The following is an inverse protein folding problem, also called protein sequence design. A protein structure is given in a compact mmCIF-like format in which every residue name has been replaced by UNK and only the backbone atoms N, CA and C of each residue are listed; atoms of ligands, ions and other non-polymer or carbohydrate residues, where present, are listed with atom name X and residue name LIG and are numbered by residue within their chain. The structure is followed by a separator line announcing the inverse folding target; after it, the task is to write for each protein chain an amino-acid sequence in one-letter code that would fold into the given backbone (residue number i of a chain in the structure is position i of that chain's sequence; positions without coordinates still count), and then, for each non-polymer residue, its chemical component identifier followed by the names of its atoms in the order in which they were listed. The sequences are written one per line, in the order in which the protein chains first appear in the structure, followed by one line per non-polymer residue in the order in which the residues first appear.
data_IF_824402862662
#
_entry.id   IF_824402862662
#
_cell.length_a   1.000
_cell.length_b   1.000
_cell.length_c   1.000
_cell.angle_alpha   90.00
_cell.angle_beta   90.00
_cell.angle_gamma   90.00
#
_symmetry.space_group_name_H-M   'P 1'
#
loop_
_entity.id
_entity.type
_entity.pdbx_description
1 polymer ?
#
# COMPACT_ATOMS: atom_id res chain seq x y z
N UNK A 1 -24.67 2.93 -3.88
CA UNK A 1 -24.76 3.75 -2.89
C UNK A 1 -24.28 4.51 -2.86
N UNK A 2 -24.75 5.58 -2.30
CA UNK A 2 -23.98 7.36 -2.66
C UNK A 2 -23.95 7.79 -1.34
N UNK A 3 -22.70 8.24 -0.70
CA UNK A 3 -22.17 9.26 0.34
C UNK A 3 -20.91 9.96 -0.13
N UNK A 4 -20.97 11.16 1.13
CA UNK A 4 -20.03 12.38 0.60
C UNK A 4 -19.01 12.56 1.95
N UNK A 5 -19.87 11.31 2.65
CA UNK A 5 -18.60 11.91 4.08
C UNK A 5 -18.63 10.86 4.73
N UNK A 6 -18.27 10.51 6.09
CA UNK A 6 -18.19 9.53 7.21
C UNK A 6 -19.52 9.29 7.79
N UNK A 7 -20.36 10.28 7.95
CA UNK A 7 -21.45 10.26 8.89
C UNK A 7 -22.52 9.43 7.62
N UNK A 8 -22.24 10.18 6.59
CA UNK A 8 -23.83 9.61 5.81
C UNK A 8 -22.82 8.39 5.10
N UNK A 9 -21.71 7.88 5.33
CA UNK A 9 -21.39 6.59 4.97
C UNK A 9 -21.82 5.56 6.19
N UNK A 10 -21.45 5.80 7.53
CA UNK A 10 -21.64 4.96 8.54
C UNK A 10 -23.18 4.70 8.68
N UNK A 11 -24.52 5.92 8.13
CA UNK A 11 -25.55 5.94 8.16
C UNK A 11 -26.36 4.58 6.94
N UNK A 12 -25.02 4.75 5.90
CA UNK A 12 -26.04 3.46 4.79
C UNK A 12 -25.16 2.25 5.10
N UNK A 13 -24.11 2.33 6.09
CA UNK A 13 -23.41 1.02 6.54
C UNK A 13 -24.62 0.33 7.08
N UNK A 14 -25.00 0.77 8.48
CA UNK A 14 -26.44 0.46 9.36
C UNK A 14 -27.15 0.01 8.80
N UNK A 15 -28.20 1.15 7.59
CA UNK A 15 -29.50 1.31 7.22
C UNK A 15 -29.18 -0.12 5.99
N UNK A 16 -28.11 -0.83 5.30
CA UNK A 16 -28.21 -2.14 5.05
C UNK A 16 -27.47 -3.16 5.25
N UNK A 17 -27.32 -2.76 6.78
CA UNK A 17 -26.31 -4.31 7.77
C UNK A 17 -25.07 -4.84 6.55
N UNK A 18 -24.14 -3.66 6.30
CA UNK A 18 -23.23 -4.27 5.60
C UNK A 18 -21.88 -3.18 6.46
N UNK A 19 -20.90 -4.01 5.99
CA UNK A 19 -19.24 -3.51 7.00
C UNK A 19 -19.11 -2.35 5.74
N UNK A 20 -18.17 -1.32 6.58
CA UNK A 20 -17.48 -0.57 5.15
C UNK A 20 -16.83 -0.89 3.87
N UNK A 21 -16.34 -2.32 4.00
CA UNK A 21 -15.96 -2.38 2.79
C UNK A 21 -17.03 -2.85 2.12
N UNK A 22 -17.92 -3.53 2.32
CA UNK A 22 -19.13 -4.09 1.63
C UNK A 22 -19.72 -2.47 0.79
N UNK A 23 -19.87 -2.44 1.68
CA UNK A 23 -20.60 -0.71 0.91
C UNK A 23 -19.65 0.19 0.55
N UNK A 24 -18.27 0.04 0.18
CA UNK A 24 -17.41 0.51 -0.71
C UNK A 24 -17.03 -0.58 -2.20
N UNK A 25 -16.96 -2.09 -2.02
CA UNK A 25 -17.29 -2.87 -3.04
C UNK A 25 -18.62 -2.54 -4.03
N UNK A 26 -19.50 -2.20 -3.44
CA UNK A 26 -20.83 -2.08 -3.91
C UNK A 26 -20.99 -0.66 -4.40
N UNK A 27 -20.33 0.33 -3.60
CA UNK A 27 -20.08 1.45 -4.87
C UNK A 27 -19.23 1.62 -5.98
N UNK A 28 -18.23 0.95 -5.99
CA UNK A 28 -17.08 0.70 -7.00
C UNK A 28 -17.55 -0.65 -7.76
N UNK A 29 -18.43 -1.42 -7.35
CA UNK A 29 -18.56 -2.10 -8.65
C UNK A 29 -19.96 -1.55 -9.56
N UNK A 30 -20.59 -0.68 -9.25
CA UNK A 30 -22.01 -0.06 -9.67
C UNK A 30 -21.32 1.31 -10.42
N UNK A 31 -20.13 1.89 -9.81
CA UNK A 31 -19.44 2.80 -10.52
C UNK A 31 -18.88 2.51 -11.99
N UNK A 32 -18.20 1.51 -12.01
CA UNK A 32 -17.18 0.75 -12.98
C UNK A 32 -18.14 -0.19 -14.21
N UNK A 33 -18.94 -0.20 -13.74
CA UNK A 33 -19.94 -1.24 -14.06
C UNK A 33 -19.49 -2.66 -14.54
N UNK A 34 -19.21 -3.14 -13.26
CA UNK A 34 -17.86 -4.66 -13.39
C UNK A 34 -18.79 -5.10 -12.65
N UNK A 35 -17.88 -6.76 -12.61
CA UNK A 35 -18.41 -7.72 -11.19
C UNK A 35 -17.66 -7.14 -9.92
N UNK A 36 -17.76 -7.73 -8.80
CA UNK A 36 -17.57 -7.85 -7.47
C UNK A 36 -16.34 -8.90 -7.58
N UNK A 37 -16.16 -9.64 -8.58
CA UNK A 37 -14.63 -10.73 -8.65
C UNK A 37 -13.78 -9.82 -9.30
N UNK A 38 -14.74 -8.96 -10.62
CA UNK A 38 -13.69 -7.88 -11.53
C UNK A 38 -12.70 -7.24 -10.83
N UNK A 39 -13.83 -6.65 -9.50
CA UNK A 39 -12.90 -5.41 -8.77
C UNK A 39 -11.86 -5.74 -7.80
N UNK A 40 -12.09 -7.09 -7.09
CA UNK A 40 -11.67 -7.99 -6.18
C UNK A 40 -10.30 -8.00 -6.55
N UNK A 41 -10.33 -8.62 -8.03
CA UNK A 41 -9.03 -8.92 -8.96
C UNK A 41 -8.40 -8.06 -9.19
N UNK A 42 -8.87 -6.81 -9.42
CA UNK A 42 -8.11 -5.54 -9.70
C UNK A 42 -7.37 -5.03 -8.05
N UNK A 43 -7.98 -4.89 -7.20
CA UNK A 43 -7.32 -4.89 -5.94
C UNK A 43 -6.41 -5.49 -5.45
N UNK A 44 -6.25 -7.23 -6.02
CA UNK A 44 -5.81 -8.03 -5.59
C UNK A 44 -4.06 -7.69 -6.70
N UNK A 45 -4.10 -7.53 -7.76
CA UNK A 45 -3.30 -7.13 -8.49
C UNK A 45 -2.12 -5.80 -8.49
N UNK A 46 -3.19 -4.97 -7.88
CA UNK A 46 -2.26 -3.75 -7.30
C UNK A 46 -1.64 -4.14 -5.97
N UNK A 47 -2.42 -4.82 -5.31
CA UNK A 47 -2.06 -5.06 -4.04
C UNK A 47 -0.40 -5.97 -3.83
N UNK A 48 -0.17 -7.45 -5.32
CA UNK A 48 0.83 -7.89 -5.67
C UNK A 48 1.93 -6.52 -6.18
N UNK A 49 1.59 -5.58 -6.98
CA UNK A 49 2.69 -4.82 -7.24
C UNK A 49 3.10 -4.38 -5.77
N UNK A 50 2.49 -3.46 -4.33
CA UNK A 50 2.39 -3.47 -3.55
C UNK A 50 4.05 -4.31 -3.07
N UNK A 51 3.43 -5.76 -2.73
CA UNK A 51 4.31 -6.45 -1.76
C UNK A 51 5.58 -6.41 -2.96
N UNK A 52 5.95 -6.80 -4.08
CA UNK A 52 6.66 -7.12 -5.57
C UNK A 52 7.67 -5.43 -5.26
N UNK A 53 7.33 -4.51 -4.97
CA UNK A 53 7.88 -3.25 -4.61
C UNK A 53 8.70 -3.37 -3.54
N UNK A 54 8.29 -3.68 -2.51
CA UNK A 54 8.98 -3.97 -1.07
C UNK A 54 9.96 -5.14 -1.01
N UNK A 55 9.38 -6.16 -1.58
CA UNK A 55 10.49 -7.49 -1.59
C UNK A 55 11.76 -6.80 -2.69
N UNK A 56 11.68 -6.07 -3.85
CA UNK A 56 12.29 -5.59 -4.82
C UNK A 56 13.49 -5.37 -4.19
N UNK A 57 13.07 -3.71 -3.35
CA UNK A 57 14.27 -3.32 -2.32
C UNK A 57 14.63 -4.06 -0.89
N UNK A 58 13.93 -5.05 -0.89
CA UNK A 58 14.87 -5.36 0.68
C UNK A 58 15.66 -6.49 -0.45
N UNK A 59 15.59 -6.72 -1.30
CA UNK A 59 16.26 -8.38 -1.94
C UNK A 59 17.63 -7.30 -3.22
N UNK A 60 17.64 -6.28 -3.46
CA UNK A 60 17.95 -5.92 -4.55
C UNK A 60 18.66 -4.40 -3.93
N UNK A 61 19.29 -4.50 -4.72
CA UNK A 61 20.50 -3.12 -5.08
C UNK A 61 19.46 -2.14 -5.54
N UNK A 62 18.90 -1.54 -5.09
CA UNK A 62 18.56 -0.12 -5.92
C UNK A 62 19.19 1.20 -5.95
N UNK A 63 19.73 1.40 -7.09
CA UNK A 63 20.30 3.07 -7.11
C UNK A 63 18.99 3.28 -7.58
N UNK A 64 18.77 4.99 -6.52
CA UNK A 64 17.82 6.07 -7.21
C UNK A 64 18.92 7.19 -8.23
N UNK A 65 18.09 7.73 -8.88
CA UNK A 65 17.99 9.04 -10.10
C UNK A 65 19.00 9.68 -9.65
N UNK A 66 18.59 10.49 -8.09
CA UNK A 66 19.18 11.88 -7.46
C UNK A 66 20.54 11.24 -6.71
N UNK A 67 20.68 9.42 -6.13
CA UNK A 67 21.75 9.27 -5.42
C UNK A 67 21.26 9.80 -4.23
N UNK A 68 20.33 10.20 -3.45
CA UNK A 68 20.17 10.15 -2.15
C UNK A 68 19.72 9.34 -1.04
N UNK A 69 18.92 7.91 -2.06
CA UNK A 69 18.39 7.03 -1.24
C UNK A 69 18.50 5.68 -2.04
N UNK A 70 18.78 4.87 -1.54
CA UNK A 70 18.76 3.37 -2.43
C UNK A 70 20.20 2.38 -1.19
N UNK A 71 18.92 1.25 -0.53
CA UNK A 71 19.26 0.57 0.07
C UNK A 71 19.32 0.60 2.03
N UNK A 72 18.75 1.55 2.04
CA UNK A 72 17.98 2.22 3.86
C UNK A 72 17.09 1.13 3.82
N UNK A 73 16.52 1.11 2.86
CA UNK A 73 15.45 -0.33 3.17
C UNK A 73 15.75 -1.23 3.89
N UNK A 74 17.12 -2.17 3.03
CA UNK A 74 17.66 -3.57 3.08
C UNK A 74 18.48 -3.33 4.77
N UNK A 75 19.32 -2.14 5.00
CA UNK A 75 20.12 -1.70 6.09
C UNK A 75 19.05 -1.96 7.61
N UNK A 76 17.84 -1.16 7.31
CA UNK A 76 16.64 -1.22 8.52
C UNK A 76 15.85 -2.53 8.32
N UNK A 77 15.80 -3.23 7.09
CA UNK A 77 15.37 -4.41 7.69
C UNK A 77 16.31 -5.27 7.95
N UNK A 78 17.39 -5.42 7.93
CA UNK A 78 18.40 -6.15 8.62
C UNK A 78 18.74 -5.86 10.03
N UNK A 79 18.57 -4.73 10.24
CA UNK A 79 18.52 -4.11 11.92
C UNK A 79 17.66 -4.81 12.53
N UNK A 80 16.27 -4.54 11.79
CA UNK A 80 15.18 -5.26 12.43
C UNK A 80 14.97 -6.88 12.56
N UNK A 81 15.90 -7.62 11.84
CA UNK A 81 16.13 -8.90 11.58
C UNK A 81 16.55 -9.58 12.71
N UNK A 82 17.39 -8.48 13.35
CA UNK A 82 19.03 -9.00 14.03
C UNK A 82 18.36 -8.23 15.34
N UNK A 83 17.12 -8.20 16.01
CA UNK A 83 16.75 -7.67 17.03
C UNK A 83 17.07 -6.19 17.69
N UNK A 84 17.96 -5.49 16.64
CA UNK A 84 18.47 -3.93 16.96
C UNK A 84 18.11 -2.97 16.38
N UNK A 85 16.44 -3.13 15.65
CA UNK A 85 15.79 -1.62 15.52
C UNK A 85 15.60 -1.05 16.53
N UNK A 86 15.47 0.28 16.50
CA UNK A 86 15.39 1.47 17.84
C UNK A 86 14.32 1.41 18.23
N UNK A 87 12.72 1.21 17.29
CA UNK A 87 11.61 0.73 17.71
C UNK A 87 10.94 -0.61 17.99
N UNK A 88 9.51 -1.43 18.54
CA UNK A 88 9.44 -2.52 18.50
C UNK A 88 8.97 -3.18 16.58
N UNK A 89 8.98 -4.57 16.93
CA UNK A 89 9.13 -5.13 15.74
C UNK A 89 8.37 -4.70 14.33
N UNK A 90 7.19 -4.06 14.67
CA UNK A 90 5.62 -3.68 14.17
C UNK A 90 6.58 -2.85 13.44
N UNK A 91 6.65 -1.90 14.02
CA UNK A 91 7.23 -0.06 13.86
C UNK A 91 8.79 -0.46 12.89
N UNK A 92 9.75 -1.00 13.34
CA UNK A 92 10.83 -1.31 12.92
C UNK A 92 9.93 -2.29 11.37
N UNK A 93 9.31 -2.86 10.78
CA UNK A 93 9.02 -3.34 9.97
C UNK A 93 8.31 -2.45 8.91
N UNK A 94 7.29 -1.69 9.09
CA UNK A 94 6.54 -0.38 8.29
C UNK A 94 7.65 0.51 8.26
N UNK A 95 8.92 1.05 8.78
CA UNK A 95 9.67 1.84 8.32
C UNK A 95 10.55 1.41 7.47
N UNK A 96 11.14 0.22 7.40
CA UNK A 96 11.60 -0.88 6.44
C UNK A 96 10.53 -0.88 4.88
N UNK A 97 9.60 -1.09 4.77
CA UNK A 97 8.38 -1.24 3.98
C UNK A 97 7.88 0.08 3.11
N UNK A 98 8.40 0.94 4.20
CA UNK A 98 8.13 2.53 3.87
C UNK A 98 9.34 3.20 2.93
N UNK A 99 10.20 2.44 3.49
CA UNK A 99 11.25 3.69 3.00
C UNK A 99 11.69 2.23 1.20
N UNK A 100 11.49 0.93 1.74
CA UNK A 100 11.89 -0.13 0.46
C UNK A 100 10.98 0.90 -0.66
N UNK A 101 9.14 1.29 -1.06
CA UNK A 101 8.85 1.55 -1.81
C UNK A 101 9.68 2.74 -2.04
N UNK A 102 9.88 3.88 -0.93
CA UNK A 102 9.99 5.20 -1.71
C UNK A 102 11.29 5.09 -2.45
N UNK A 103 12.26 3.29 -2.53
CA UNK A 103 13.13 3.55 -2.98
C UNK A 103 13.15 3.29 -4.26
N UNK A 104 11.97 2.16 -4.53
CA UNK A 104 11.69 2.18 -5.96
C UNK A 104 10.65 2.73 -6.34
N UNK A 105 9.71 3.73 -5.95
CA UNK A 105 9.63 4.92 -6.75
C UNK A 105 10.63 5.49 -6.92
N UNK A 106 12.12 5.89 -6.43
CA UNK A 106 13.31 7.00 -6.53
C UNK A 106 13.75 6.35 -7.42
N UNK A 107 13.91 5.22 -8.24
CA UNK A 107 14.28 4.57 -8.81
C UNK A 107 13.65 4.09 -10.35
N UNK A 108 12.68 4.82 -10.09
CA UNK A 108 11.97 5.25 -11.06
C UNK A 108 11.04 3.06 -11.57
N UNK A 109 11.33 2.48 -10.69
CA UNK A 109 10.65 1.35 -10.26
C UNK A 109 9.03 1.36 -10.68
N UNK A 110 8.37 0.25 -10.55
CA UNK A 110 7.23 0.17 -10.36
C UNK A 110 6.72 -0.17 -8.85
N UNK A 111 5.52 1.22 -9.00
CA UNK A 111 4.67 1.35 -7.75
C UNK A 111 3.19 1.65 -8.21
N UNK A 112 2.58 1.24 -6.92
CA UNK A 112 0.87 1.67 -7.16
C UNK A 112 1.21 3.00 -6.05
N UNK A 113 0.40 3.95 -6.72
CA UNK A 113 -0.13 5.04 -5.88
C UNK A 113 -1.06 5.11 -4.97
N UNK A 114 -1.08 5.85 -3.89
CA UNK A 114 -1.22 5.55 -2.60
C UNK A 114 -1.79 6.92 -1.74
N UNK A 115 -2.51 8.03 -1.92
CA UNK A 115 -2.84 8.16 -3.04
C UNK A 115 -2.22 8.98 -4.56
N UNK A 116 -0.77 8.51 -4.34
CA UNK A 116 0.21 9.48 -5.08
C UNK A 116 1.56 9.16 -5.41
N UNK A 117 2.31 8.86 -6.10
CA UNK A 117 3.34 8.29 -6.43
C UNK A 117 4.74 8.46 -4.81
N UNK A 118 4.39 9.88 -4.44
CA UNK A 118 4.95 10.19 -3.10
C UNK A 118 4.66 9.80 -1.92
N UNK A 119 4.01 9.49 -2.02
CA UNK A 119 2.93 8.74 -1.00
C UNK A 119 2.94 7.19 -1.13
N UNK A 120 3.88 6.93 -1.83
CA UNK A 120 3.36 4.77 -2.13
C UNK A 120 3.59 3.97 -0.85
N UNK A 121 4.96 4.89 -0.25
CA UNK A 121 4.98 3.88 0.76
C UNK A 121 4.39 3.96 2.33
#
# INVERSE_FOLDING_TARGET
MNFTNGSTLLKSCHRHQCTISEAMLKRETTYLENTPEETEARMHHAWEIMKDAVRTALEKELTSVGGLIGGEARKLNARRLAGKSISGPLTAKAIAYAMGVLEVNASMGLIVAAPTAGSSG
#
